data_IF_704794205469
#
_entry.id   IF_704794205469
#
_cell.length_a   1.000
_cell.length_b   1.000
_cell.length_c   1.000
_cell.angle_alpha   90.00
_cell.angle_beta   90.00
_cell.angle_gamma   90.00
#
_symmetry.space_group_name_H-M   'P 1'
#
loop_
_entity.id
_entity.type
_entity.pdbx_description
1 polymer ?
#
# COMPACT_ATOMS: atom_id res chain seq x y z
N UNK A 1 21.76 -10.31 -12.29
CA UNK A 1 21.78 -8.86 -12.72
C UNK A 1 20.70 -8.16 -12.31
N UNK A 2 21.35 -7.11 -11.43
CA UNK A 2 20.41 -6.00 -11.11
C UNK A 2 19.01 -5.66 -12.38
N UNK A 3 17.89 -5.75 -11.75
CA UNK A 3 16.77 -5.43 -12.87
C UNK A 3 17.13 -3.99 -13.22
N UNK A 4 16.36 -3.75 -14.48
CA UNK A 4 16.04 -2.47 -15.27
C UNK A 4 15.11 -1.56 -14.09
N UNK A 5 15.30 -0.32 -14.00
CA UNK A 5 14.99 1.07 -13.33
C UNK A 5 13.84 0.95 -13.76
N UNK A 6 13.01 0.70 -15.01
CA UNK A 6 12.02 0.74 -15.61
C UNK A 6 11.34 -0.31 -15.95
N UNK A 7 11.64 -1.73 -15.48
CA UNK A 7 11.01 -2.75 -15.75
C UNK A 7 9.87 -3.20 -15.09
N UNK A 8 8.97 -2.13 -14.54
CA UNK A 8 7.70 -2.42 -13.62
C UNK A 8 6.32 -2.26 -15.14
N UNK A 9 5.22 -2.44 -14.10
CA UNK A 9 3.62 -2.64 -14.56
C UNK A 9 3.32 -1.78 -15.62
N UNK A 10 4.06 -0.59 -15.76
CA UNK A 10 3.77 0.87 -16.04
C UNK A 10 4.53 0.61 -17.55
N UNK A 11 5.48 -0.32 -17.56
CA UNK A 11 6.25 -0.13 -19.38
C UNK A 11 5.46 -0.54 -20.49
N UNK A 12 4.36 -0.49 -20.52
CA UNK A 12 3.25 -1.13 -21.60
C UNK A 12 2.48 0.59 -21.79
N UNK A 13 2.51 1.33 -20.42
CA UNK A 13 1.69 2.52 -21.26
C UNK A 13 2.00 3.51 -20.97
N UNK A 14 3.25 3.56 -20.49
CA UNK A 14 4.07 5.13 -20.92
C UNK A 14 5.16 4.60 -21.77
N UNK A 15 5.22 5.55 -22.71
CA UNK A 15 6.09 5.78 -23.85
C UNK A 15 7.43 6.31 -23.75
N UNK A 16 8.39 5.55 -24.88
CA UNK A 16 9.91 5.78 -24.63
C UNK A 16 10.04 6.93 -24.67
N UNK A 17 9.29 7.89 -25.15
CA UNK A 17 9.99 9.44 -24.63
C UNK A 17 9.62 9.63 -23.74
N UNK A 18 8.69 9.52 -22.98
CA UNK A 18 8.37 9.55 -21.38
C UNK A 18 9.22 9.71 -21.17
N UNK A 19 9.41 8.13 -21.22
CA UNK A 19 10.91 6.85 -20.03
C UNK A 19 12.26 8.13 -19.97
N UNK A 20 12.58 8.50 -21.24
CA UNK A 20 13.55 9.59 -21.83
C UNK A 20 13.71 10.75 -20.91
N UNK A 21 12.42 11.08 -20.90
CA UNK A 21 12.23 12.35 -20.34
C UNK A 21 12.60 12.53 -18.73
N UNK A 22 12.77 11.28 -18.16
CA UNK A 22 13.01 10.15 -16.23
C UNK A 22 13.89 9.83 -16.57
N UNK A 23 14.86 9.76 -17.53
CA UNK A 23 16.41 9.10 -17.45
C UNK A 23 17.16 9.86 -16.43
N UNK A 24 17.36 11.32 -16.24
CA UNK A 24 17.72 11.75 -14.95
C UNK A 24 17.67 11.09 -13.23
N UNK A 25 16.23 10.77 -13.32
CA UNK A 25 15.89 9.89 -11.97
C UNK A 25 16.23 8.58 -12.34
N UNK A 26 16.43 8.13 -12.89
CA UNK A 26 17.41 6.90 -12.37
C UNK A 26 18.15 6.85 -11.22
N UNK A 27 18.37 5.47 -10.23
CA UNK A 27 18.70 5.08 -9.37
C UNK A 27 18.82 4.08 -8.89
N UNK A 28 19.53 3.51 -7.71
CA UNK A 28 19.27 2.41 -7.27
C UNK A 28 18.02 2.34 -6.32
N UNK A 29 17.17 0.90 -6.27
CA UNK A 29 16.21 1.54 -5.62
C UNK A 29 16.59 0.72 -4.07
N UNK A 30 15.84 0.49 -3.11
CA UNK A 30 16.29 0.25 -1.70
C UNK A 30 15.05 0.37 -0.71
N UNK A 31 15.04 -1.03 -0.05
CA UNK A 31 14.11 -1.23 1.33
C UNK A 31 14.85 0.04 2.41
N UNK A 32 14.83 1.17 2.78
CA UNK A 32 14.70 2.07 4.09
C UNK A 32 15.51 1.24 5.41
N UNK A 33 16.49 1.95 5.95
CA UNK A 33 16.41 1.24 7.10
C UNK A 33 15.32 1.35 8.44
N UNK A 34 15.10 0.88 8.72
CA UNK A 34 14.23 0.78 10.42
C UNK A 34 12.94 0.74 9.63
N UNK A 35 12.48 -0.46 8.66
CA UNK A 35 11.15 -0.09 8.18
C UNK A 35 9.88 -0.69 8.99
N UNK A 36 8.73 -0.10 8.71
CA UNK A 36 7.57 -1.01 9.52
C UNK A 36 6.40 -1.06 7.95
N UNK A 37 5.79 -1.98 7.93
CA UNK A 37 5.15 -2.29 7.40
C UNK A 37 3.17 -1.13 7.39
N UNK A 38 3.44 -0.58 6.20
CA UNK A 38 1.96 0.48 6.06
C UNK A 38 1.21 -0.68 5.27
N UNK A 39 0.21 -0.97 6.05
CA UNK A 39 -1.04 -1.79 5.21
C UNK A 39 -2.11 -0.87 4.93
N UNK A 40 -2.43 -0.36 4.00
CA UNK A 40 -3.93 0.66 3.89
C UNK A 40 -4.54 0.05 3.47
N UNK A 41 -6.16 0.25 4.06
CA UNK A 41 -7.46 0.38 3.62
C UNK A 41 -7.35 -1.62 3.35
N UNK A 42 -6.85 -2.46 3.31
CA UNK A 42 -7.02 -3.99 3.29
C UNK A 42 -8.21 -3.68 4.25
N UNK A 43 -9.69 -3.71 3.90
CA UNK A 43 -10.37 -3.70 4.32
C UNK A 43 -11.67 -4.79 3.73
N UNK A 44 -12.56 -5.00 4.17
CA UNK A 44 -13.90 -5.69 3.22
C UNK A 44 -14.26 -5.23 2.49
N UNK A 45 -14.48 -3.98 2.39
CA UNK A 45 -15.11 -3.18 1.08
C UNK A 45 -14.94 -3.29 -0.51
N UNK A 46 -13.58 -3.44 -0.54
CA UNK A 46 -12.64 -3.82 -1.73
C UNK A 46 -12.90 -4.83 -2.35
N UNK A 47 -13.21 -5.61 -1.76
CA UNK A 47 -13.11 -7.37 -1.78
C UNK A 47 -14.39 -7.69 -2.18
N UNK A 48 -15.39 -6.60 -2.36
CA UNK A 48 -16.71 -7.26 -2.56
C UNK A 48 -17.20 -7.90 -3.92
N UNK A 49 -18.08 -8.94 -3.77
CA UNK A 49 -18.56 -9.46 -5.50
C UNK A 49 -17.78 -10.32 -6.02
N UNK A 50 -17.59 -10.82 -6.99
CA UNK A 50 -17.04 -11.83 -7.73
C UNK A 50 -15.48 -11.86 -7.82
N UNK A 51 -14.39 -12.85 -7.40
CA UNK A 51 -13.14 -12.76 -7.23
C UNK A 51 -12.70 -12.43 -8.79
N UNK A 52 -13.39 -13.37 -9.44
CA UNK A 52 -12.77 -13.11 -11.16
C UNK A 52 -13.57 -12.03 -12.13
N UNK A 53 -14.12 -11.32 -10.92
CA UNK A 53 -14.97 -10.07 -12.30
C UNK A 53 -14.07 -8.91 -11.66
N UNK A 54 -14.13 -7.65 -12.92
CA UNK A 54 -12.48 -6.22 -13.38
C UNK A 54 -13.84 -5.60 -12.41
N UNK A 55 -13.61 -4.71 -11.75
CA UNK A 55 -14.24 -3.51 -11.34
C UNK A 55 -15.49 -2.63 -12.18
N UNK A 56 -15.17 -3.04 -13.37
CA UNK A 56 -16.53 -2.58 -14.25
C UNK A 56 -17.57 -3.38 -14.01
N UNK A 57 -17.21 -4.64 -13.77
CA UNK A 57 -18.00 -5.75 -14.30
C UNK A 57 -18.97 -5.80 -13.12
N UNK A 58 -18.93 -5.07 -12.02
CA UNK A 58 -19.36 -5.18 -10.23
C UNK A 58 -19.60 -3.79 -10.30
N UNK A 59 -19.62 -2.77 -11.29
CA UNK A 59 -20.08 -1.45 -10.67
C UNK A 59 -21.71 -1.09 -10.09
N UNK A 60 -22.62 -1.92 -10.56
CA UNK A 60 -23.75 -1.78 -10.46
C UNK A 60 -24.04 -2.36 -9.03
N UNK A 61 -23.30 -3.39 -8.70
CA UNK A 61 -23.76 -3.59 -7.08
C UNK A 61 -22.56 -3.20 -6.03
N UNK A 62 -21.31 -3.23 -6.05
CA UNK A 62 -20.10 -3.03 -5.69
C UNK A 62 -19.32 -1.94 -6.33
N UNK A 63 -20.01 -0.89 -6.57
CA UNK A 63 -18.97 0.44 -7.62
C UNK A 63 -17.46 0.65 -6.75
N UNK A 64 -17.38 0.47 -5.44
CA UNK A 64 -16.00 0.43 -4.62
C UNK A 64 -15.18 -1.06 -4.56
N UNK A 65 -15.40 -1.70 -4.87
CA UNK A 65 -14.95 -3.04 -5.07
C UNK A 65 -13.42 -2.64 -6.19
N UNK A 66 -12.50 -3.49 -5.99
CA UNK A 66 -11.55 -3.50 -6.79
C UNK A 66 -11.35 -4.74 -7.57
N UNK A 67 -12.30 -5.74 -7.64
CA UNK A 67 -12.58 -6.49 -8.28
C UNK A 67 -11.34 -7.63 -8.04
N UNK A 68 -11.23 -8.62 -9.48
CA UNK A 68 -9.96 -9.15 -9.36
C UNK A 68 -8.58 -8.52 -9.33
N UNK A 69 -8.25 -7.01 -9.23
CA UNK A 69 -7.24 -6.55 -9.10
C UNK A 69 -6.79 -6.45 -7.37
N UNK A 70 -7.51 -6.41 -6.64
CA UNK A 70 -7.57 -6.89 -5.37
C UNK A 70 -7.36 -8.36 -4.88
N UNK A 71 -8.19 -9.12 -5.05
CA UNK A 71 -8.17 -10.48 -5.27
C UNK A 71 -6.92 -11.35 -5.74
N UNK A 72 -6.50 -10.51 -6.78
CA UNK A 72 -5.01 -10.90 -7.07
C UNK A 72 -3.64 -10.65 -6.44
N UNK A 73 -3.96 -9.21 -5.44
CA UNK A 73 -2.83 -9.09 -4.64
C UNK A 73 -3.06 -9.99 -3.00
N UNK A 74 -3.81 -10.69 -2.95
CA UNK A 74 -4.12 -11.10 -2.16
C UNK A 74 -2.71 -12.03 -1.38
N UNK A 75 -2.52 -13.02 -2.38
CA UNK A 75 -1.40 -14.41 -2.10
C UNK A 75 -0.41 -13.11 -1.95
N UNK A 76 0.51 -12.04 -2.96
CA UNK A 76 1.98 -11.62 -2.96
C UNK A 76 1.54 -10.55 -1.30
N UNK A 77 0.25 -10.04 -1.06
CA UNK A 77 0.14 -9.29 0.24
C UNK A 77 0.50 -10.10 1.28
N UNK A 78 0.10 -11.57 1.60
CA UNK A 78 0.28 -11.99 2.62
C UNK A 78 1.83 -12.91 2.64
N UNK A 79 2.53 -13.02 1.46
CA UNK A 79 3.91 -13.18 1.77
C UNK A 79 4.59 -11.91 2.19
N UNK A 80 4.11 -10.84 1.96
CA UNK A 80 4.65 -9.64 2.32
C UNK A 80 4.72 -9.21 3.71
N UNK A 81 3.34 -10.18 4.40
CA UNK A 81 3.53 -9.62 5.48
C UNK A 81 4.27 -10.98 6.16
N UNK A 82 3.78 -12.26 5.94
CA UNK A 82 5.12 -13.04 6.47
C UNK A 82 6.45 -12.60 6.46
N UNK A 83 6.53 -12.22 5.53
CA UNK A 83 8.13 -11.83 5.48
C UNK A 83 8.66 -10.31 6.74
N UNK A 84 7.76 -9.46 6.82
CA UNK A 84 7.71 -8.81 7.83
C UNK A 84 7.64 -9.16 8.79
N UNK A 85 6.57 -9.81 8.87
CA UNK A 85 6.67 -10.66 10.55
C UNK A 85 7.63 -11.36 11.08
N UNK A 86 8.54 -12.53 10.16
CA UNK A 86 10.00 -13.47 10.38
C UNK A 86 10.76 -11.92 10.53
N UNK A 87 10.95 -10.69 10.04
CA UNK A 87 11.91 -9.80 10.39
C UNK A 87 11.73 -9.16 11.73
N UNK A 88 10.62 -9.16 12.34
CA UNK A 88 10.10 -8.48 13.58
C UNK A 88 9.70 -7.20 12.97
N UNK A 89 9.64 -7.01 12.08
CA UNK A 89 8.61 -5.08 11.84
C UNK A 89 7.57 -5.03 12.27
N UNK A 90 7.36 -3.75 12.80
CA UNK A 90 6.49 -3.01 13.00
C UNK A 90 5.49 -3.02 12.21
N UNK A 91 4.04 -3.42 11.90
CA UNK A 91 2.85 -3.42 10.99
C UNK A 91 2.09 -2.34 11.93
N UNK A 92 1.78 -1.84 10.83
CA UNK A 92 0.34 -0.48 10.69
C UNK A 92 -0.43 -1.01 9.93
N UNK A 93 -2.03 -1.13 10.79
CA UNK A 93 -2.85 -1.02 9.46
C UNK A 93 -3.55 0.54 9.43
N UNK A 94 -4.10 0.92 8.02
CA UNK A 94 -4.62 1.55 8.42
C UNK A 94 -6.18 1.15 7.44
N UNK A 95 -7.42 1.65 8.23
CA UNK A 95 -8.57 1.70 7.55
C UNK A 95 -9.37 3.07 7.93
N UNK A 96 -10.71 3.04 7.31
CA UNK A 96 -11.70 3.38 7.39
C UNK A 96 -12.48 3.63 8.52
N UNK A 97 -12.84 4.92 8.66
CA UNK A 97 -13.75 5.13 10.09
C UNK A 97 -15.08 5.05 9.39
N UNK A 98 -16.00 4.35 10.60
CA UNK A 98 -17.44 4.18 10.65
C UNK A 98 -18.23 5.46 11.45
N UNK A 99 -17.14 6.59 12.40
CA UNK A 99 -18.09 7.64 12.81
C UNK A 99 -18.83 8.13 12.21
N UNK A 100 -20.00 8.20 13.28
CA UNK A 100 -21.58 9.25 12.83
C UNK A 100 -20.61 10.86 12.64
N UNK A 101 -21.15 11.62 12.08
CA UNK A 101 -21.08 13.20 12.16
C UNK A 101 -19.53 13.53 11.38
N UNK A 102 -18.76 12.52 10.58
CA UNK A 102 -17.40 12.85 9.85
C UNK A 102 -17.85 13.88 8.68
N UNK A 103 -17.07 14.48 8.54
CA UNK A 103 -16.93 15.80 7.29
C UNK A 103 -16.78 15.28 6.22
N UNK A 104 -17.77 14.80 4.93
CA UNK A 104 -17.68 14.04 3.71
C UNK A 104 -16.56 14.95 3.23
N UNK A 105 -16.56 14.13 1.95
CA UNK A 105 -15.48 14.42 0.81
C UNK A 105 -16.65 15.56 0.17
N UNK A 106 -16.18 16.76 0.16
CA UNK A 106 -16.54 17.79 -0.72
C UNK A 106 -16.84 17.30 -2.08
N UNK A 107 -16.34 16.37 -2.77
CA UNK A 107 -16.36 15.40 -4.19
C UNK A 107 -17.41 14.42 -4.37
N UNK A 108 -17.65 13.69 -2.81
CA UNK A 108 -18.72 12.45 -3.07
C UNK A 108 -19.79 12.92 -2.49
N UNK A 109 -20.87 12.84 -3.43
CA UNK A 109 -22.02 13.12 -3.14
C UNK A 109 -22.61 12.18 -2.37
N UNK A 110 -22.16 10.78 -2.96
CA UNK A 110 -22.73 9.61 -2.52
C UNK A 110 -22.59 9.13 -1.14
N UNK A 111 -23.53 9.38 0.06
CA UNK A 111 -23.50 8.23 0.97
C UNK A 111 -23.55 6.86 0.88
N UNK A 112 -22.33 6.31 1.08
CA UNK A 112 -22.69 5.14 1.27
C UNK A 112 -23.08 4.55 2.27
N UNK A 113 -24.13 3.68 2.80
CA UNK A 113 -24.59 3.10 3.64
C UNK A 113 -24.13 1.70 3.70
N UNK A 114 -22.80 2.42 4.50
CA UNK A 114 -21.76 0.96 4.50
C UNK A 114 -22.17 0.60 5.84
N UNK A 115 -22.62 -0.65 5.94
CA UNK A 115 -22.68 -1.78 7.41
C UNK A 115 -20.86 -1.26 7.99
N UNK A 116 -21.35 -1.13 9.05
CA UNK A 116 -19.51 -1.51 10.18
C UNK A 116 -18.92 -2.64 10.24
N UNK A 117 -19.03 -3.77 9.65
CA UNK A 117 -17.71 -4.51 8.80
C UNK A 117 -17.40 -4.35 7.58
N UNK A 118 -17.34 -3.24 7.30
CA UNK A 118 -17.31 -3.19 5.76
C UNK A 118 -15.79 -2.51 5.71
N UNK A 119 -15.69 -2.00 6.99
CA UNK A 119 -14.15 -0.76 7.17
C UNK A 119 -13.16 -2.15 8.03
N UNK A 120 -13.75 -3.36 8.56
CA UNK A 120 -13.03 -3.99 8.93
C UNK A 120 -12.07 -4.72 8.25
N UNK A 121 -10.84 -5.34 9.11
CA UNK A 121 -9.68 -6.13 8.11
C UNK A 121 -10.35 -7.42 7.47
N UNK A 122 -9.91 -7.18 5.97
CA UNK A 122 -10.11 -8.50 5.60
C UNK A 122 -9.72 -9.13 5.95
N UNK A 123 -10.64 -10.96 6.50
CA UNK A 123 -10.05 -12.02 6.85
C UNK A 123 -8.57 -12.57 6.49
N UNK A 124 -8.30 -12.23 4.94
CA UNK A 124 -6.75 -13.03 4.97
C UNK A 124 -5.99 -12.47 4.90
N UNK A 125 -5.41 -10.88 6.40
CA UNK A 125 -4.82 -10.25 6.77
C UNK A 125 -5.04 -9.80 8.23
N UNK A 126 -5.80 -10.06 8.61
CA UNK A 126 -5.95 -9.94 10.47
C UNK A 126 -4.86 -9.62 11.20
N UNK A 127 -5.17 -8.58 12.07
CA UNK A 127 -4.32 -8.03 12.95
C UNK A 127 -3.89 -9.04 14.21
N UNK A 128 -2.67 -9.27 14.20
CA UNK A 128 -2.33 -9.94 15.42
C UNK A 128 -1.76 -9.11 16.53
N UNK A 129 -1.64 -9.95 18.07
CA UNK A 129 -1.00 -9.20 19.25
C UNK A 129 0.52 -8.74 18.91
N UNK A 130 0.21 -7.00 18.87
CA UNK A 130 1.04 -5.75 18.99
C UNK A 130 0.96 -5.60 17.83
N UNK A 131 0.38 -6.07 16.50
CA UNK A 131 0.17 -4.77 15.51
C UNK A 131 -0.75 -3.13 15.92
N UNK A 132 -0.52 -2.64 15.40
CA UNK A 132 -1.27 -1.14 15.12
C UNK A 132 -2.46 -1.42 14.26
N UNK A 133 -3.61 -0.43 14.67
CA UNK A 133 -4.47 -0.58 13.90
C UNK A 133 -4.87 0.99 14.40
N UNK A 134 -5.12 1.77 12.95
CA UNK A 134 -5.43 3.31 12.70
C UNK A 134 -6.98 3.38 11.88
N UNK A 135 -7.36 3.88 12.21
CA UNK A 135 -8.78 4.38 11.27
C UNK A 135 -8.80 5.78 11.18
N UNK A 136 -8.56 6.05 9.80
CA UNK A 136 -8.69 7.30 9.03
C UNK A 136 -9.69 8.31 8.90
N UNK A 137 -10.10 9.28 8.17
CA UNK A 137 -11.31 9.96 7.69
C UNK A 137 -10.46 10.29 6.36
N UNK A 138 -9.12 10.88 6.01
CA UNK A 138 -9.07 11.16 4.42
C UNK A 138 -8.20 10.07 3.82
N UNK A 139 -7.59 10.71 3.12
CA UNK A 139 -6.65 9.29 2.28
C UNK A 139 -5.56 9.33 2.72
N UNK A 140 -4.85 10.03 2.77
CA UNK A 140 -3.63 9.96 3.88
C UNK A 140 -3.54 9.25 4.93
N UNK A 141 -2.88 8.71 5.37
CA UNK A 141 -2.63 7.66 6.29
C UNK A 141 -2.16 8.82 7.70
N UNK A 142 -1.65 9.73 7.27
CA UNK A 142 -0.98 10.85 8.39
C UNK A 142 -1.89 12.03 8.47
N UNK A 143 -2.77 12.11 7.24
CA UNK A 143 -3.43 13.19 7.78
C UNK A 143 -4.72 12.68 9.13
N UNK A 144 -4.37 13.95 10.09
CA UNK A 144 -5.30 13.85 11.01
C UNK A 144 -5.16 12.63 12.17
N UNK A 145 -4.20 11.56 12.03
CA UNK A 145 -4.01 10.45 12.49
C UNK A 145 -2.99 10.31 13.39
N UNK A 146 -2.70 9.46 14.15
CA UNK A 146 -1.46 9.26 15.46
C UNK A 146 -0.36 8.95 14.90
N UNK A 147 -0.36 8.40 13.80
CA UNK A 147 0.82 7.45 12.69
C UNK A 147 2.07 8.55 13.01
N UNK A 148 1.86 9.33 13.00
CA UNK A 148 4.13 10.31 13.18
C UNK A 148 4.30 9.63 14.45
N UNK A 149 3.26 9.95 15.78
CA UNK A 149 3.59 9.30 16.84
C UNK A 149 4.29 7.97 17.03
N UNK A 150 3.47 6.99 16.68
CA UNK A 150 3.85 5.37 16.41
C UNK A 150 5.26 5.95 16.12
N UNK A 151 5.44 5.66 14.74
CA UNK A 151 6.72 5.67 13.84
C UNK A 151 7.63 6.33 14.39
N UNK A 152 7.45 7.47 15.62
CA UNK A 152 8.29 8.14 16.26
C UNK A 152 8.84 7.43 17.35
N UNK A 153 7.86 7.12 17.87
CA UNK A 153 8.16 6.13 19.04
C UNK A 153 8.87 4.58 19.25
N UNK A 154 8.22 4.40 17.74
CA UNK A 154 8.95 3.32 17.12
C UNK A 154 10.25 2.90 16.92
N UNK A 155 10.96 4.03 16.70
CA UNK A 155 11.91 4.25 15.50
C UNK A 155 11.94 4.63 14.39
N UNK A 156 11.28 4.53 13.71
CA UNK A 156 11.16 3.85 12.70
C UNK A 156 11.50 5.27 11.42
N UNK A 157 11.95 4.79 10.52
CA UNK A 157 12.55 5.49 9.43
C UNK A 157 12.10 5.52 7.88
N UNK A 158 11.95 4.57 7.93
CA UNK A 158 10.88 4.59 6.83
C UNK A 158 9.73 3.02 6.41
N UNK A 159 9.16 3.37 4.87
CA UNK A 159 7.55 2.32 4.72
C UNK A 159 8.29 1.78 4.03
N UNK A 160 7.36 0.22 4.69
CA UNK A 160 7.04 -1.03 2.94
C UNK A 160 5.52 -0.73 2.91
N UNK A 161 5.08 -0.03 1.78
CA UNK A 161 3.85 -0.04 1.89
C UNK A 161 3.25 -1.19 0.96
N UNK A 162 1.85 -1.35 1.55
CA UNK A 162 0.88 -2.34 0.75
C UNK A 162 -0.67 -1.88 0.16
N UNK A 163 -1.53 -1.85 -0.14
CA UNK A 163 -2.98 -2.26 0.47
C UNK A 163 -3.51 -0.91 -1.03
N UNK A 164 -4.21 -0.17 -0.90
CA UNK A 164 -5.07 0.12 -1.73
C UNK A 164 -5.36 1.77 -1.32
N UNK A 165 -6.16 2.60 -2.39
CA UNK A 165 -5.53 2.47 -3.86
C UNK A 165 -4.78 2.98 -4.47
N UNK A 166 -3.81 2.74 -5.23
CA UNK A 166 -2.87 3.32 -5.63
C UNK A 166 -2.96 4.57 -5.98
N UNK A 167 -3.90 4.96 -7.39
CA UNK A 167 -4.02 6.51 -7.24
C UNK A 167 -4.05 7.08 -5.97
N UNK A 168 -5.08 6.65 -5.11
CA UNK A 168 -6.03 7.46 -4.05
C UNK A 168 -4.71 7.48 -2.52
N UNK A 169 -4.96 6.29 -1.87
CA UNK A 169 -4.92 6.44 -0.16
C UNK A 169 -3.16 6.14 -0.20
N UNK A 170 -2.93 4.87 -1.11
CA UNK A 170 -1.30 5.07 -1.07
C UNK A 170 -0.97 6.52 -1.56
N UNK A 171 -0.94 6.59 -2.96
CA UNK A 171 -0.45 7.77 -3.33
C UNK A 171 -0.49 9.04 -2.21
N UNK A 172 -1.41 9.25 -1.77
CA UNK A 172 -1.64 10.66 -0.49
C UNK A 172 -0.58 9.96 0.64
N UNK A 173 -0.54 9.08 1.23
CA UNK A 173 -0.08 8.14 2.00
C UNK A 173 1.81 8.48 1.84
N UNK A 174 1.92 8.30 0.40
CA UNK A 174 3.63 8.24 0.27
C UNK A 174 3.93 9.69 -0.04
N UNK A 175 3.73 10.33 -0.47
CA UNK A 175 3.29 11.89 -0.81
C UNK A 175 3.51 12.55 0.50
N UNK A 176 2.88 12.23 1.69
CA UNK A 176 3.08 12.67 3.12
C UNK A 176 4.19 11.79 3.69
N UNK A 177 4.43 11.07 3.55
CA UNK A 177 5.53 10.32 4.14
C UNK A 177 6.94 10.67 3.80
N UNK A 178 7.26 11.36 2.33
CA UNK A 178 7.91 11.64 1.74
C UNK A 178 8.01 13.14 2.32
N UNK A 179 6.86 13.80 2.40
CA UNK A 179 7.39 15.20 2.80
C UNK A 179 7.37 15.20 4.43
N UNK A 180 7.25 13.95 5.08
CA UNK A 180 7.90 14.12 6.76
C UNK A 180 9.01 13.61 7.11
N UNK A 181 10.03 13.13 5.80
CA UNK A 181 11.04 13.07 5.38
C UNK A 181 11.45 11.18 5.57
N UNK A 182 10.06 10.35 5.92
CA UNK A 182 9.97 9.40 5.79
C UNK A 182 10.78 9.01 3.82
N UNK A 183 11.78 7.62 4.05
CA UNK A 183 12.00 6.57 2.54
C UNK A 183 10.45 5.97 2.57
N UNK A 184 10.44 5.81 1.37
CA UNK A 184 9.35 4.51 1.36
C UNK A 184 9.64 3.62 -0.03
N UNK A 185 9.18 2.51 0.45
CA UNK A 185 9.06 1.13 -0.54
C UNK A 185 7.61 0.74 -0.94
N UNK A 186 7.30 0.42 -1.87
CA UNK A 186 5.98 0.52 -2.23
C UNK A 186 6.31 -1.38 -2.87
N UNK A 187 5.61 -2.24 -2.38
CA UNK A 187 5.30 -3.68 -2.93
C UNK A 187 4.39 -3.37 -4.16
N UNK A 188 5.38 -3.80 -5.23
CA UNK A 188 4.27 -3.31 -6.52
C UNK A 188 3.16 -4.54 -6.61
N UNK A 189 3.35 -5.37 -6.27
CA UNK A 189 2.15 -6.72 -6.35
C UNK A 189 1.55 -6.54 -5.11
N UNK A 190 1.43 -6.07 -4.59
CA UNK A 190 0.82 -5.79 -3.11
C UNK A 190 0.15 -4.34 -2.97
N UNK A 191 0.08 -3.72 -3.85
CA UNK A 191 -0.58 -2.63 -4.15
C UNK A 191 -1.90 -2.61 -5.80
N UNK A 192 -3.07 -1.94 -5.15
CA UNK A 192 -3.74 -2.29 -6.16
C UNK A 192 -4.65 -1.00 -6.38
N UNK A 193 -5.67 -0.79 -7.68
CA UNK A 193 -6.64 0.24 -7.60
C UNK A 193 -7.64 -0.50 -8.53
N UNK A 194 -9.09 0.01 -8.54
CA UNK A 194 -9.95 0.29 -9.81
C UNK A 194 -9.57 0.20 -10.82
N UNK A 195 -8.18 1.04 -11.27
CA UNK A 195 -8.24 1.58 -12.88
C UNK A 195 -6.83 0.83 -12.98
N UNK A 196 -6.72 0.14 -13.65
CA UNK A 196 -5.45 -0.51 -14.10
C UNK A 196 -4.19 0.53 -14.82
N UNK A 197 -4.49 1.66 -15.14
CA UNK A 197 -3.95 2.54 -16.03
C UNK A 197 -3.78 3.56 -15.03
N UNK A 198 -4.83 3.83 -13.88
CA UNK A 198 -4.54 5.11 -13.01
C UNK A 198 -3.58 4.25 -12.10
N UNK A 199 -3.16 3.01 -11.97
CA UNK A 199 -2.35 2.24 -10.98
C UNK A 199 -1.24 2.45 -11.32
N UNK A 200 -0.73 2.15 -12.81
CA UNK A 200 0.36 1.78 -13.64
C UNK A 200 0.76 3.05 -13.97
N UNK A 201 0.06 4.18 -14.30
CA UNK A 201 0.51 5.69 -14.04
C UNK A 201 0.79 6.53 -12.46
N UNK A 202 0.48 5.84 -11.48
CA UNK A 202 0.48 6.69 -10.12
C UNK A 202 1.88 5.51 -9.77
N UNK A 203 2.14 4.51 -10.12
CA UNK A 203 3.12 4.06 -9.38
C UNK A 203 4.64 4.46 -10.43
N UNK A 204 4.70 4.75 -11.55
CA UNK A 204 5.64 5.58 -12.31
C UNK A 204 5.61 6.82 -11.65
N UNK A 205 4.62 7.47 -11.34
CA UNK A 205 4.67 8.93 -10.81
C UNK A 205 5.43 9.15 -9.47
N UNK A 206 5.30 8.02 -8.63
CA UNK A 206 5.45 7.80 -7.21
C UNK A 206 7.26 6.98 -7.43
N UNK A 207 7.04 6.21 -8.45
CA UNK A 207 8.84 5.67 -8.56
C UNK A 207 9.85 7.11 -8.56
N UNK A 208 9.23 7.61 -9.62
CA UNK A 208 10.05 8.35 -10.23
C UNK A 208 10.53 9.94 -8.97
N UNK A 209 9.48 10.60 -7.86
CA UNK A 209 9.53 11.26 -7.15
C UNK A 209 9.64 11.48 -5.70
N UNK A 210 8.74 9.73 -5.23
CA UNK A 210 8.73 10.07 -3.98
C UNK A 210 9.14 8.93 -2.81
N UNK A 211 9.16 7.75 -3.88
CA UNK A 211 9.40 6.53 -3.37
C UNK A 211 10.53 5.55 -4.41
N UNK A 212 10.39 4.53 -3.89
CA UNK A 212 11.07 2.71 -4.79
C UNK A 212 9.97 2.03 -4.61
N UNK A 213 9.42 1.63 -6.00
CA UNK A 213 8.60 0.92 -6.19
C UNK A 213 9.53 -0.46 -6.54
N UNK A 214 9.48 -1.77 -6.03
CA UNK A 214 10.17 -2.70 -5.70
C UNK A 214 9.17 -3.73 -6.09
N UNK A 215 9.43 -5.18 -6.69
CA UNK A 215 9.19 -6.28 -6.59
C UNK A 215 9.23 -6.95 -5.52
N UNK A 216 7.95 -7.84 -4.92
CA UNK A 216 7.63 -8.22 -3.55
C UNK A 216 9.03 -9.36 -3.04
N UNK A 217 9.57 -9.83 -4.40
CA UNK A 217 10.74 -10.85 -4.07
C UNK A 217 12.33 -10.10 -3.77
N UNK A 218 12.00 -9.09 -4.49
CA UNK A 218 13.43 -8.19 -3.94
C UNK A 218 12.83 -7.50 -2.51
N UNK A 219 12.06 -6.96 -2.07
CA UNK A 219 12.08 -6.86 -1.14
C UNK A 219 12.04 -7.60 0.55
N UNK A 220 11.58 -9.06 0.00
CA UNK A 220 11.67 -10.22 0.89
C UNK A 220 13.19 -10.65 1.01
N UNK A 221 14.15 -10.26 0.07
CA UNK A 221 15.48 -10.80 -0.17
C UNK A 221 16.01 -10.19 0.81
N UNK A 222 15.76 -9.08 0.68
CA UNK A 222 16.59 -8.19 1.46
C UNK A 222 15.90 -8.06 3.02
N UNK A 223 14.94 -8.43 3.42
CA UNK A 223 14.19 -8.35 4.23
C UNK A 223 15.20 -9.82 5.00
N UNK A 224 15.22 -11.07 4.83
CA UNK A 224 16.14 -12.12 4.82
C UNK A 224 17.13 -11.74 4.92
N UNK A 225 17.72 -10.49 4.41
CA UNK A 225 19.50 -10.37 4.41
C UNK A 225 19.57 -9.61 5.70
N UNK A 226 19.17 -8.42 5.54
CA UNK A 226 19.06 -7.42 6.47
C UNK A 226 18.30 -7.84 8.01
N UNK A 227 17.43 -8.49 8.36
CA UNK A 227 16.89 -8.81 9.59
C UNK A 227 16.52 -10.54 9.65
N UNK A 228 18.03 -11.38 9.94
CA UNK A 228 17.65 -12.73 9.50
C UNK A 228 17.05 -12.90 11.12
N UNK A 229 15.61 -14.75 10.75
CA UNK A 229 15.06 -14.72 12.09
C UNK A 229 15.92 -14.76 13.28
N UNK A 230 15.92 -14.01 14.36
CA UNK A 230 16.29 -14.22 15.86
C UNK A 230 16.59 -15.95 15.66
N UNK A 231 17.89 -16.53 15.98
CA UNK A 231 17.70 -17.58 16.29
C UNK A 231 16.97 -17.73 17.82
N UNK A 232 15.92 -18.46 17.81
CA UNK A 232 14.73 -18.79 18.94
C UNK A 232 15.89 -19.19 20.18
N UNK A 233 16.36 -17.94 21.03
CA UNK A 233 17.05 -17.97 22.30
C UNK A 233 16.28 -19.28 22.99
N UNK A 234 16.79 -20.59 22.94
CA UNK A 234 16.67 -21.63 24.18
C UNK A 234 16.07 -21.29 25.31
#
# INVERSE_FOLDING_TARGET
>A
MARDFEDHCWRDVVSDEVIKTYEPYRRETFVGDRPALLAIDLYNFVYRGDPEKYPHELTDEFPNSCGKYAWDAVEPTKKLFAACRTAGLPIIYLTGSVRKGRVRSTNRQVGYDVGDDMMDIHPAFLPQAGDILIRKERASAFHSTPLVAHLTRLGVSSLIVCGESTSGCVRASVVDAYSYGYHSTIAEECVFDRSEISHKINLFDLHHKYADVMFLEDIVAHLETAYPAAQAAE
#
